data_IF_898000562065
#
_entry.id   IF_898000562065
#
_cell.length_a   1.000
_cell.length_b   1.000
_cell.length_c   1.000
_cell.angle_alpha   90.00
_cell.angle_beta   90.00
_cell.angle_gamma   90.00
#
_symmetry.space_group_name_H-M   'P 1'
#
loop_
_entity.id
_entity.type
_entity.pdbx_description
1 polymer ?
#
# COMPACT_ATOMS: atom_id res chain seq x y z
N UNK A 1 10.51 -29.05 -0.61
CA UNK A 1 9.59 -28.56 0.38
C UNK A 1 8.98 -27.32 -0.70
N UNK A 2 7.84 -26.99 -1.31
CA UNK A 2 7.13 -25.82 -1.80
C UNK A 2 7.24 -24.66 -0.85
N UNK A 3 8.02 -24.03 -1.04
CA UNK A 3 7.83 -22.49 -0.37
C UNK A 3 6.52 -22.07 -0.15
N UNK A 4 5.66 -22.05 0.79
CA UNK A 4 4.35 -21.56 1.06
C UNK A 4 4.30 -20.33 1.78
N UNK A 5 4.25 -19.28 0.88
CA UNK A 5 3.91 -18.17 1.32
C UNK A 5 2.26 -17.67 1.71
N UNK A 6 2.42 -16.33 2.78
CA UNK A 6 0.93 -16.17 2.86
C UNK A 6 1.23 -14.53 3.00
N UNK A 7 0.14 -14.00 2.33
CA UNK A 7 -0.35 -12.69 2.63
C UNK A 7 -1.39 -12.11 3.60
N UNK A 8 -0.98 -11.74 4.78
CA UNK A 8 -1.66 -11.31 6.21
C UNK A 8 -2.21 -10.10 5.71
N UNK A 9 -3.37 -9.71 5.73
CA UNK A 9 -4.17 -8.03 5.38
C UNK A 9 -4.88 -8.21 6.71
N UNK A 10 -4.37 -6.54 7.37
CA UNK A 10 -4.67 -5.97 8.24
C UNK A 10 -5.34 -4.92 8.64
N UNK A 11 -6.48 -4.32 8.26
CA UNK A 11 -7.33 -3.23 9.10
C UNK A 11 -6.97 -3.05 10.36
N UNK A 12 -6.53 -1.95 11.31
CA UNK A 12 -5.88 -1.31 12.04
C UNK A 12 -6.36 0.19 12.88
N UNK A 13 -6.90 0.69 13.82
CA UNK A 13 -6.79 1.95 14.05
C UNK A 13 -5.37 2.47 13.87
N UNK A 14 -5.52 3.77 13.77
CA UNK A 14 -4.21 4.77 13.40
C UNK A 14 -4.10 5.01 14.63
N UNK A 15 -2.64 4.06 15.00
CA UNK A 15 -2.38 3.93 16.79
C UNK A 15 -1.58 5.46 16.86
N UNK A 16 -1.00 6.51 16.39
CA UNK A 16 -0.52 7.08 16.73
C UNK A 16 -1.10 8.55 17.88
N UNK A 17 -0.41 8.94 18.55
CA UNK A 17 -1.14 9.90 20.07
C UNK A 17 -1.29 11.15 19.65
N UNK A 18 -0.77 11.59 18.48
CA UNK A 18 -1.09 12.85 17.75
C UNK A 18 -1.93 13.13 16.91
N UNK A 19 -2.43 11.77 15.80
CA UNK A 19 -3.29 11.77 15.25
C UNK A 19 -4.56 12.61 15.75
N UNK A 20 -5.59 12.76 16.96
CA UNK A 20 -6.14 13.49 17.32
C UNK A 20 -5.90 14.76 16.90
N UNK A 21 -4.85 15.24 16.98
CA UNK A 21 -4.31 17.03 17.18
C UNK A 21 -4.22 17.72 15.85
N UNK A 22 -4.02 16.73 14.34
CA UNK A 22 -4.05 17.32 13.23
C UNK A 22 -5.48 17.78 12.54
N UNK A 23 -6.14 18.08 13.48
CA UNK A 23 -7.56 18.61 12.93
C UNK A 23 -8.29 17.34 11.65
N UNK A 24 -9.71 17.76 12.09
CA UNK A 24 -10.74 16.65 10.95
C UNK A 24 -10.70 16.88 9.57
N UNK A 25 -10.43 17.66 9.67
CA UNK A 25 -10.23 17.88 7.73
C UNK A 25 -8.35 17.23 7.28
N UNK A 26 -7.69 17.12 7.74
CA UNK A 26 -6.08 16.90 7.92
C UNK A 26 -6.29 15.12 7.41
N UNK A 27 -5.96 14.76 5.86
CA UNK A 27 -5.93 13.14 5.65
C UNK A 27 -4.64 12.78 5.55
N UNK A 28 -4.27 11.87 6.47
CA UNK A 28 -2.35 11.38 6.03
C UNK A 28 -2.37 10.28 4.95
N UNK A 29 -1.47 11.19 4.10
CA UNK A 29 -1.13 10.60 2.78
C UNK A 29 -0.82 9.18 2.97
N UNK A 30 0.31 9.17 3.89
CA UNK A 30 1.86 8.75 4.76
C UNK A 30 2.36 8.62 5.22
N UNK A 31 2.85 7.53 5.98
CA UNK A 31 3.33 7.17 7.31
C UNK A 31 4.40 6.20 7.05
N UNK A 32 5.57 6.23 7.94
CA UNK A 32 6.73 4.87 7.73
C UNK A 32 7.24 5.35 8.62
N UNK A 33 7.73 4.33 9.92
CA UNK A 33 8.72 4.16 10.79
C UNK A 33 10.03 4.65 10.26
N UNK A 34 10.65 5.81 11.27
CA UNK A 34 11.85 6.65 10.84
C UNK A 34 12.38 6.67 12.19
N UNK A 35 13.73 6.48 11.91
CA UNK A 35 14.94 6.84 13.16
C UNK A 35 14.69 5.44 14.40
N UNK A 36 15.32 5.68 15.26
CA UNK A 36 15.70 4.68 16.49
C UNK A 36 13.86 4.44 16.99
N UNK A 37 12.99 5.08 17.17
CA UNK A 37 11.66 5.02 17.69
C UNK A 37 10.17 5.53 17.34
N UNK A 38 10.72 6.44 16.05
CA UNK A 38 9.97 7.45 15.08
C UNK A 38 9.45 7.35 14.05
N UNK A 39 8.24 8.19 13.58
CA UNK A 39 7.58 7.72 12.63
C UNK A 39 8.26 9.29 11.61
N UNK A 40 7.71 9.23 10.29
CA UNK A 40 7.93 10.40 9.53
C UNK A 40 6.65 9.97 8.29
N UNK A 41 5.77 11.15 8.66
CA UNK A 41 4.25 11.17 8.42
C UNK A 41 3.86 12.54 7.45
N UNK A 42 3.67 11.99 6.11
CA UNK A 42 3.06 13.12 4.76
C UNK A 42 1.61 13.51 5.16
N UNK A 43 0.87 14.77 5.32
CA UNK A 43 -0.33 14.67 5.97
C UNK A 43 -0.47 15.56 4.92
N UNK A 44 -2.12 15.53 4.38
CA UNK A 44 -2.65 17.11 3.37
C UNK A 44 -3.45 17.72 4.19
N UNK A 45 -3.84 18.76 4.33
CA UNK A 45 -4.71 19.69 5.12
C UNK A 45 -5.07 20.62 4.81
N UNK A 46 -5.81 21.31 5.24
CA UNK A 46 -6.85 23.06 3.80
C UNK A 46 -5.91 24.15 4.67
N UNK A 47 -6.51 24.81 5.97
CA UNK A 47 -6.06 26.21 5.97
C UNK A 47 -4.56 26.20 6.87
N UNK A 48 -4.48 25.34 8.24
CA UNK A 48 -3.50 25.16 9.31
C UNK A 48 -3.47 23.76 9.62
N UNK A 49 -1.86 23.77 10.86
CA UNK A 49 -2.08 22.94 11.56
C UNK A 49 -1.29 23.40 12.71
N UNK A 50 -1.81 22.93 13.68
CA UNK A 50 -1.65 23.80 15.24
C UNK A 50 -0.30 22.97 15.06
N UNK A 51 1.12 23.34 15.07
CA UNK A 51 2.60 22.98 15.02
C UNK A 51 2.64 23.30 16.51
N UNK A 52 2.20 23.49 17.76
CA UNK A 52 2.34 24.32 18.91
C UNK A 52 1.95 22.80 19.95
N UNK A 53 0.81 22.43 19.41
CA UNK A 53 -0.16 21.15 20.32
C UNK A 53 0.79 20.52 19.97
N UNK A 54 1.40 19.81 18.69
CA UNK A 54 2.07 18.89 18.31
C UNK A 54 3.35 18.79 18.99
N UNK A 55 4.33 20.36 18.70
CA UNK A 55 5.39 19.77 19.69
C UNK A 55 5.57 19.88 20.95
N UNK A 56 4.67 20.20 21.60
CA UNK A 56 3.87 19.75 22.81
C UNK A 56 3.95 18.42 23.25
N UNK A 57 3.47 17.65 22.31
CA UNK A 57 3.48 16.23 21.76
C UNK A 57 4.41 15.52 21.49
N UNK A 58 5.91 15.92 21.02
CA UNK A 58 7.21 15.44 20.96
C UNK A 58 6.95 15.16 19.28
N UNK A 59 6.30 16.10 18.47
CA UNK A 59 5.58 15.68 17.04
C UNK A 59 6.13 16.96 16.27
N UNK A 60 7.35 17.05 15.43
CA UNK A 60 7.74 18.34 14.78
C UNK A 60 6.87 18.56 13.68
N UNK A 61 6.70 19.45 12.83
CA UNK A 61 5.97 19.51 11.72
C UNK A 61 7.69 20.17 10.98
N UNK A 62 8.13 19.29 9.65
CA UNK A 62 9.68 19.72 9.55
C UNK A 62 9.48 19.91 7.93
N UNK A 63 8.48 20.44 7.23
CA UNK A 63 8.04 21.52 6.06
C UNK A 63 6.84 21.24 5.43
N UNK A 64 6.25 22.50 4.79
CA UNK A 64 5.32 22.47 4.71
C UNK A 64 4.90 23.31 3.20
N UNK A 65 4.47 22.38 2.05
CA UNK A 65 4.24 23.32 0.74
C UNK A 65 2.83 23.39 0.69
N UNK A 66 2.78 24.41 0.12
CA UNK A 66 0.97 25.00 -0.38
C UNK A 66 1.31 24.32 -1.70
N UNK A 67 -0.25 24.15 -1.85
CA UNK A 67 -1.06 24.01 -3.36
C UNK A 67 -1.73 24.66 -4.02
N UNK A 68 -2.57 24.39 -5.37
CA UNK A 68 -2.77 25.55 -6.07
C UNK A 68 -4.28 25.23 -5.84
N UNK A 69 -4.63 24.35 -5.04
CA UNK A 69 -5.95 24.14 -4.87
C UNK A 69 -6.44 24.41 -3.45
N UNK A 70 -5.81 25.16 -2.50
CA UNK A 70 -5.66 25.59 -1.66
C UNK A 70 -5.30 24.85 -0.40
N UNK A 71 -4.82 23.68 -0.83
CA UNK A 71 -4.43 23.03 0.49
C UNK A 71 -3.14 22.97 0.77
N UNK A 72 -2.32 22.36 1.39
CA UNK A 72 -1.16 22.25 1.75
C UNK A 72 -0.58 20.51 2.66
N UNK A 73 0.39 20.69 1.85
CA UNK A 73 1.17 18.85 2.32
C UNK A 73 2.52 19.57 3.77
N UNK A 74 1.91 18.83 4.62
CA UNK A 74 3.15 18.85 5.73
C UNK A 74 4.36 17.40 5.91
N UNK A 75 5.62 17.79 6.17
CA UNK A 75 5.79 16.31 6.58
C UNK A 75 6.31 16.48 7.93
N UNK A 76 5.78 15.40 8.78
CA UNK A 76 5.58 15.40 10.38
C UNK A 76 6.76 14.44 10.92
N UNK A 77 7.58 14.23 11.71
CA UNK A 77 8.20 13.51 12.46
C UNK A 77 7.60 13.64 13.80
N UNK A 78 7.51 12.22 14.17
CA UNK A 78 7.30 11.73 15.83
C UNK A 78 8.36 11.21 16.48
N UNK A 79 8.34 11.05 17.68
CA UNK A 79 9.67 10.54 18.49
C UNK A 79 8.88 9.16 18.83
N UNK A 80 7.68 8.77 18.32
CA UNK A 80 7.26 7.68 18.90
C UNK A 80 6.35 6.38 17.61
N UNK A 81 6.64 5.64 17.24
CA UNK A 81 5.68 5.20 16.30
C UNK A 81 5.39 3.39 16.85
N UNK A 82 3.35 3.33 17.27
CA UNK A 82 3.48 2.14 17.86
C UNK A 82 3.40 1.32 16.93
N UNK A 83 2.91 1.58 15.51
CA UNK A 83 3.78 0.29 14.49
C UNK A 83 5.18 -0.20 14.53
N UNK A 84 5.87 0.62 14.96
CA UNK A 84 7.34 -0.19 15.19
C UNK A 84 7.59 -0.48 16.35
N UNK A 85 6.88 -0.32 17.42
CA UNK A 85 7.37 -0.69 18.35
C UNK A 85 6.15 -2.44 18.76
N UNK A 86 4.75 -2.54 17.87
CA UNK A 86 4.55 -3.78 17.30
C UNK A 86 5.65 -4.52 16.37
N UNK A 87 6.81 -4.45 16.16
CA UNK A 87 7.41 -5.13 15.32
C UNK A 87 6.98 -4.92 13.88
N UNK A 88 6.27 -3.92 13.12
CA UNK A 88 5.82 -4.07 11.94
C UNK A 88 6.94 -3.13 11.21
N UNK A 89 7.95 -2.89 11.25
CA UNK A 89 9.24 -2.31 10.77
C UNK A 89 10.32 -3.62 10.64
N UNK A 90 9.72 -4.97 10.82
CA UNK A 90 10.68 -5.52 10.58
C UNK A 90 10.20 -6.85 9.56
N UNK A 91 8.88 -6.62 9.56
CA UNK A 91 7.72 -7.36 8.62
C UNK A 91 8.16 -6.88 6.91
N UNK A 92 7.93 -7.92 6.17
CA UNK A 92 8.19 -7.76 4.82
C UNK A 92 6.40 -6.81 3.99
N UNK A 93 6.60 -5.61 4.50
CA UNK A 93 5.20 -5.18 4.08
C UNK A 93 5.19 -4.73 2.73
N UNK A 94 3.90 -5.13 1.89
CA UNK A 94 3.55 -4.51 0.86
C UNK A 94 3.18 -4.08 -0.04
N UNK A 95 2.04 -2.75 0.85
CA UNK A 95 1.63 -2.50 0.42
C UNK A 95 0.86 -1.88 1.85
N UNK A 96 1.23 -0.08 2.23
CA UNK A 96 0.00 0.12 2.98
C UNK A 96 -0.68 1.92 2.85
N UNK A 97 -1.99 1.49 3.46
CA UNK A 97 -2.93 2.66 2.69
C UNK A 97 -3.72 3.11 3.92
N UNK A 98 -3.87 4.33 3.86
CA UNK A 98 -4.31 4.85 5.05
C UNK A 98 -5.73 5.69 4.48
N UNK A 99 -6.70 5.31 5.45
CA UNK A 99 -7.91 5.35 4.78
C UNK A 99 -9.12 5.92 6.35
N UNK A 100 -9.57 7.06 6.15
CA UNK A 100 -10.46 7.59 7.36
C UNK A 100 -10.03 6.57 8.92
N UNK A 101 -9.19 7.20 8.93
CA UNK A 101 -8.21 7.01 10.47
C UNK A 101 -8.06 5.87 10.80
N UNK A 102 -7.74 4.72 9.38
CA UNK A 102 -7.70 3.18 9.40
C UNK A 102 -6.23 3.22 9.02
N UNK A 103 -5.31 2.14 9.01
CA UNK A 103 -4.00 1.34 8.38
C UNK A 103 -4.58 -0.08 7.60
N UNK A 104 -5.00 -0.38 6.33
CA UNK A 104 -5.06 -1.29 5.33
C UNK A 104 -3.89 -1.29 5.39
N UNK A 105 -3.14 -2.85 5.97
CA UNK A 105 -1.66 -2.93 5.67
C UNK A 105 -2.16 -4.86 4.85
N UNK A 106 -0.52 -4.56 3.84
CA UNK A 106 -0.29 -6.00 3.40
C UNK A 106 1.00 -6.75 3.78
N UNK A 107 1.15 -7.52 4.14
CA UNK A 107 2.58 -8.48 5.13
C UNK A 107 2.26 -9.89 4.36
N UNK A 108 3.60 -9.85 3.95
CA UNK A 108 4.37 -10.71 3.52
C UNK A 108 4.60 -11.41 4.39
N UNK A 109 4.02 -13.48 4.74
CA UNK A 109 4.79 -14.09 5.51
C UNK A 109 5.04 -15.40 5.15
N UNK A 110 6.81 -16.18 5.57
CA UNK A 110 6.65 -17.33 5.19
C UNK A 110 6.21 -18.52 5.69
N UNK A 111 5.36 -17.65 6.96
CA UNK A 111 4.84 -19.07 7.28
C UNK A 111 2.86 -18.09 8.00
N UNK A 112 2.01 -19.31 8.34
CA UNK A 112 0.80 -18.63 8.90
C UNK A 112 1.01 -18.18 10.73
N UNK A 113 2.16 -19.32 10.99
CA UNK A 113 2.51 -18.88 12.15
C UNK A 113 3.28 -17.46 12.48
N UNK A 114 4.15 -17.08 11.67
CA UNK A 114 4.50 -15.71 11.43
C UNK A 114 3.37 -14.46 11.32
N UNK A 115 2.48 -14.92 10.57
CA UNK A 115 1.11 -13.85 10.57
C UNK A 115 0.46 -13.71 11.41
N UNK A 116 0.53 -14.69 12.30
CA UNK A 116 -0.16 -14.92 13.90
C UNK A 116 0.18 -14.28 14.61
N UNK A 117 1.83 -14.53 14.48
CA UNK A 117 2.44 -13.54 15.75
C UNK A 117 2.55 -12.15 15.29
N UNK A 118 2.40 -11.82 14.40
CA UNK A 118 2.21 -10.02 13.91
C UNK A 118 0.95 -9.37 14.16
N UNK A 119 -0.17 -10.49 14.41
CA UNK A 119 -1.42 -9.80 14.78
C UNK A 119 -0.99 -10.40 16.27
N UNK A 120 -0.87 -10.80 17.29
CA UNK A 120 0.01 -11.31 18.37
C UNK A 120 0.44 -9.98 19.12
N UNK A 121 1.61 -9.35 18.53
CA UNK A 121 2.30 -8.59 18.75
C UNK A 121 1.38 -7.30 18.43
N UNK A 122 1.17 -7.03 17.50
CA UNK A 122 -0.04 -5.96 17.49
C UNK A 122 -0.74 -5.66 18.33
N UNK A 123 -1.97 -6.61 18.98
CA UNK A 123 -2.47 -6.93 19.91
C UNK A 123 -1.92 -6.24 21.26
N UNK A 124 -0.66 -7.13 21.73
CA UNK A 124 0.21 -6.68 23.00
C UNK A 124 0.57 -5.61 23.25
N UNK A 125 0.85 -4.80 22.17
CA UNK A 125 1.31 -3.13 21.85
C UNK A 125 0.24 -2.63 22.22
N UNK A 126 -1.23 -2.91 22.01
CA UNK A 126 -2.23 -2.08 22.10
C UNK A 126 -3.12 -1.30 21.48
N UNK A 127 -2.56 -2.11 19.31
CA UNK A 127 -2.88 -1.66 18.68
C UNK A 127 -4.14 -2.26 18.67
N UNK A 128 -5.45 -1.51 18.11
CA UNK A 128 -6.95 -1.61 18.07
C UNK A 128 -6.91 -2.12 16.36
N UNK A 129 -6.81 -3.83 16.49
CA UNK A 129 -7.15 -4.52 15.34
C UNK A 129 -8.44 -4.44 14.40
N UNK A 130 -9.52 -3.67 13.51
CA UNK A 130 -10.74 -3.71 13.33
C UNK A 130 -10.74 -5.04 12.43
N UNK A 131 -9.87 -5.48 11.39
CA UNK A 131 -10.32 -6.91 10.80
C UNK A 131 -8.72 -7.25 10.67
N UNK A 132 -8.41 -8.61 10.10
CA UNK A 132 -7.91 -9.37 9.56
C UNK A 132 -7.90 -10.37 8.61
N UNK A 133 -7.16 -10.74 7.84
CA UNK A 133 -7.12 -12.19 7.09
C UNK A 133 -5.80 -12.51 6.73
N UNK A 134 -5.51 -13.49 6.23
CA UNK A 134 -4.68 -14.05 5.58
C UNK A 134 -4.89 -15.21 4.26
N UNK A 135 -4.00 -15.44 3.29
CA UNK A 135 -4.27 -15.85 2.44
C UNK A 135 -2.96 -16.55 2.24
N UNK A 136 -2.88 -18.10 1.31
CA UNK A 136 -1.85 -18.49 0.93
C UNK A 136 -1.79 -17.88 -0.35
N UNK A 137 -0.35 -17.41 -0.68
CA UNK A 137 0.01 -17.08 -2.40
C UNK A 137 0.67 -18.42 -2.80
N UNK A 138 0.04 -18.65 -4.16
CA UNK A 138 0.28 -19.60 -5.05
C UNK A 138 0.99 -19.04 -6.24
N UNK A 139 1.79 -19.60 -6.84
CA UNK A 139 2.44 -19.16 -8.24
C UNK A 139 1.63 -18.82 -9.08
N UNK A 140 0.17 -18.91 -9.28
CA UNK A 140 -0.84 -18.43 -9.95
C UNK A 140 -1.22 -17.04 -10.19
N UNK A 141 -0.72 -16.34 -8.59
CA UNK A 141 -1.09 -15.02 -8.06
C UNK A 141 -0.02 -13.83 -9.03
N UNK A 142 1.10 -14.36 -9.38
CA UNK A 142 2.01 -13.79 -10.22
C UNK A 142 1.63 -13.79 -11.61
N UNK A 143 2.33 -12.66 -12.00
CA UNK A 143 2.55 -12.71 -13.62
C UNK A 143 3.50 -13.56 -14.12
N UNK A 144 2.52 -14.23 -15.02
CA UNK A 144 3.82 -15.07 -15.81
C UNK A 144 5.30 -14.08 -16.81
N UNK A 145 6.10 -14.49 -16.95
CA UNK A 145 7.08 -13.56 -17.87
C UNK A 145 6.42 -13.96 -19.74
N UNK A 146 5.31 -14.29 -19.84
CA UNK A 146 4.63 -13.88 -21.05
C UNK A 146 3.50 -13.38 -20.89
N UNK A 147 3.30 -13.02 -19.64
CA UNK A 147 1.88 -12.68 -19.23
C UNK A 147 2.75 -10.61 -18.95
N UNK A 148 3.23 -10.37 -18.67
CA UNK A 148 4.36 -9.45 -18.26
C UNK A 148 4.28 -8.97 -19.54
N UNK A 149 5.41 -9.64 -20.93
CA UNK A 149 5.52 -9.39 -22.18
C UNK A 149 4.24 -8.84 -22.72
N UNK A 150 3.18 -9.57 -22.78
CA UNK A 150 1.70 -9.18 -23.13
C UNK A 150 1.31 -7.81 -22.67
N UNK A 151 1.50 -7.59 -21.65
CA UNK A 151 1.07 -6.61 -20.88
C UNK A 151 2.15 -4.68 -21.88
N UNK A 152 3.58 -5.24 -21.39
CA UNK A 152 4.17 -4.23 -21.34
C UNK A 152 4.36 -3.90 -23.05
N UNK A 153 3.93 -4.96 -24.09
CA UNK A 153 4.01 -4.33 -25.44
C UNK A 153 2.85 -3.59 -25.65
N UNK A 154 1.29 -4.61 -25.09
CA UNK A 154 0.19 -3.84 -24.97
C UNK A 154 0.32 -2.32 -24.63
N UNK A 155 0.79 -1.88 -23.62
CA UNK A 155 1.50 -0.36 -23.17
C UNK A 155 1.81 0.32 -24.22
N UNK A 156 3.39 -0.14 -24.76
CA UNK A 156 4.42 0.83 -25.05
C UNK A 156 3.84 0.92 -26.41
N UNK A 157 2.86 -0.10 -27.18
CA UNK A 157 2.54 -0.08 -28.41
C UNK A 157 0.88 0.68 -28.63
N UNK A 158 0.80 1.36 -27.41
CA UNK A 158 -0.88 2.38 -27.62
C UNK A 158 -1.89 1.60 -27.61
N UNK A 159 -1.78 0.09 -27.37
CA UNK A 159 -2.96 -0.95 -27.22
C UNK A 159 -4.17 -0.35 -26.34
N UNK A 160 -3.70 0.54 -25.02
CA UNK A 160 -4.77 0.83 -24.04
C UNK A 160 -4.78 1.93 -24.20
N UNK A 161 -4.54 2.65 -25.53
CA UNK A 161 -4.65 4.02 -25.75
C UNK A 161 -5.95 4.82 -26.37
N UNK A 162 -6.64 5.67 -26.19
CA UNK A 162 -7.73 6.43 -26.60
C UNK A 162 -7.55 7.73 -27.66
N UNK A 163 -7.57 7.68 -28.68
CA UNK A 163 -7.59 6.25 -29.82
C UNK A 163 -6.74 5.05 -29.32
N UNK A 164 -7.23 3.96 -29.88
CA UNK A 164 -6.13 2.80 -29.94
C UNK A 164 -5.11 3.33 -31.05
N UNK A 165 -3.33 2.83 -30.81
CA UNK A 165 -2.84 3.12 -32.15
C UNK A 165 -2.58 1.46 -32.44
N UNK A 166 -2.43 0.66 -31.80
CA UNK A 166 -2.62 -0.97 -32.61
C UNK A 166 -3.74 -1.62 -32.12
N UNK A 167 -4.37 -2.35 -32.95
CA UNK A 167 -5.34 -3.43 -32.55
C UNK A 167 -4.65 -4.75 -32.09
N UNK A 168 -5.77 -5.81 -31.85
CA UNK A 168 -5.47 -6.82 -31.40
C UNK A 168 -4.52 -7.76 -32.34
N UNK A 169 -5.30 -7.42 -33.67
CA UNK A 169 -4.40 -8.70 -34.48
C UNK A 169 -2.78 -7.81 -34.61
N UNK A 170 -2.46 -7.00 -34.91
CA UNK A 170 -0.70 -6.87 -34.85
C UNK A 170 -0.40 -6.88 -33.10
N UNK A 171 -1.22 -6.61 -32.09
CA UNK A 171 -0.33 -6.85 -31.26
C UNK A 171 0.20 -9.11 -31.03
N UNK A 172 -1.18 -9.28 -31.62
CA UNK A 172 -0.94 -11.12 -31.54
C UNK A 172 0.37 -11.40 -32.52
N UNK A 173 0.47 -10.48 -33.85
CA UNK A 173 1.90 -11.09 -34.43
C UNK A 173 2.69 -10.74 -33.73
N UNK A 174 3.00 -9.31 -33.30
CA UNK A 174 3.86 -8.86 -32.42
C UNK A 174 4.50 -10.08 -31.04
N UNK A 175 3.59 -10.45 -30.32
CA UNK A 175 3.75 -11.74 -29.17
C UNK A 175 4.04 -12.91 -29.72
N UNK A 176 3.64 -13.08 -31.10
CA UNK A 176 4.23 -14.87 -31.58
C UNK A 176 3.21 -15.49 -31.33
N UNK A 177 1.98 -15.11 -31.07
CA UNK A 177 0.68 -16.40 -30.60
C UNK A 177 -0.66 -15.53 -31.27
N UNK A 178 -1.24 -17.08 -31.20
CA UNK A 178 -2.77 -16.34 -31.92
C UNK A 178 -3.80 -15.38 -31.68
N UNK A 179 -4.62 -14.37 -32.23
CA UNK A 179 -5.53 -13.73 -32.05
C UNK A 179 -6.28 -14.04 -30.46
N UNK A 180 -6.76 -15.23 -29.99
CA UNK A 180 -7.62 -15.18 -28.94
C UNK A 180 -6.70 -15.74 -27.94
N UNK A 181 -5.52 -16.20 -28.25
CA UNK A 181 -4.42 -16.38 -27.27
C UNK A 181 -3.71 -15.00 -26.89
N UNK A 182 -3.00 -14.06 -27.26
CA UNK A 182 -3.03 -12.80 -27.10
C UNK A 182 -4.06 -12.19 -26.04
N UNK A 183 -5.46 -12.21 -26.36
CA UNK A 183 -6.34 -11.54 -25.64
C UNK A 183 -6.73 -12.56 -24.31
N UNK A 184 -6.41 -13.74 -24.04
CA UNK A 184 -6.70 -13.99 -22.82
C UNK A 184 -5.29 -14.39 -22.08
N UNK A 185 -4.19 -13.86 -22.40
CA UNK A 185 -2.90 -13.61 -21.76
C UNK A 185 -3.08 -12.34 -21.12
N UNK A 186 -3.33 -11.06 -21.94
CA UNK A 186 -3.81 -9.91 -21.91
C UNK A 186 -4.44 -9.82 -20.38
N UNK A 187 -6.02 -10.73 -20.28
CA UNK A 187 -7.26 -10.76 -19.86
C UNK A 187 -6.75 -11.26 -18.63
N UNK A 188 -6.16 -12.31 -18.86
CA UNK A 188 -5.06 -12.96 -17.18
C UNK A 188 -4.83 -11.94 -15.98
N UNK A 189 -3.67 -11.34 -17.21
CA UNK A 189 -2.48 -10.37 -16.17
C UNK A 189 -3.26 -9.30 -15.87
N UNK A 190 -4.57 -9.01 -16.41
CA UNK A 190 -4.78 -7.55 -16.21
C UNK A 190 -5.91 -8.42 -14.58
N UNK A 191 -6.47 -9.29 -14.96
CA UNK A 191 -7.47 -10.10 -13.50
C UNK A 191 -6.45 -10.41 -12.15
N UNK A 192 -5.23 -10.04 -12.56
CA UNK A 192 -3.86 -10.51 -11.54
C UNK A 192 -3.33 -9.13 -11.02
N UNK A 193 -3.19 -7.98 -11.94
CA UNK A 193 -3.09 -6.68 -11.63
C UNK A 193 -3.93 -6.35 -10.79
N UNK A 194 -5.19 -6.73 -11.22
CA UNK A 194 -6.57 -5.88 -10.12
C UNK A 194 -6.44 -6.26 -8.69
N UNK A 195 -6.31 -7.67 -8.72
CA UNK A 195 -6.19 -8.51 -7.49
C UNK A 195 -5.28 -8.20 -6.72
N UNK A 196 -4.17 -7.86 -7.06
CA UNK A 196 -2.81 -7.59 -6.58
C UNK A 196 -2.94 -5.75 -6.30
N UNK A 197 -3.73 -5.00 -6.77
CA UNK A 197 -3.74 -3.18 -6.59
C UNK A 197 -4.48 -3.38 -5.98
N UNK A 198 -5.85 -3.75 -6.13
CA UNK A 198 -6.94 -3.05 -5.62
C UNK A 198 -7.30 -3.83 -4.30
N UNK A 199 -6.93 -5.03 -4.08
CA UNK A 199 -7.09 -5.54 -2.70
C UNK A 199 -8.56 -6.27 -2.73
N UNK A 200 -8.71 -7.00 -4.33
CA UNK A 200 -9.75 -7.66 -4.46
C UNK A 200 -9.41 -9.38 -4.23
N UNK A 201 -9.45 -9.51 -3.03
CA UNK A 201 -9.28 -10.68 -2.50
C UNK A 201 -10.78 -11.21 -0.86
#
# INVERSE_FOLDING_TARGET
MELVMYILEVIYKIPCPWVSLVGREAKILSCRPWGEKGSRVMIRFGRSIDSESLKKRGVIVSSIYRMRDGHSIAFIRSKACPCRISGLNEAHILSSKIDTGYIRMRIACESLSEAREIISRMRQTGIEIYRYRWRRINNEDFLTARQEEALIMSFIKGFFDSPRRIDLDKLSKDLGVAKPTAYLMIKRAIRKLIKQTLYLY
#
